data_IF_186102329644
#
_entry.id   IF_186102329644
#
_cell.length_a   1.000
_cell.length_b   1.000
_cell.length_c   1.000
_cell.angle_alpha   90.00
_cell.angle_beta   90.00
_cell.angle_gamma   90.00
#
_symmetry.space_group_name_H-M   'P 1'
#
loop_
_entity.id
_entity.type
_entity.pdbx_description
1 polymer ?
#
# COMPACT_ATOMS: atom_id res chain seq x y z
N UNK A 1 6.60 -13.58 -0.44
CA UNK A 1 6.52 -11.91 -0.21
C UNK A 1 5.70 -11.80 1.01
N UNK A 2 6.32 -11.54 2.08
CA UNK A 2 5.06 -11.22 3.14
C UNK A 2 4.97 -9.60 3.05
N UNK A 3 3.72 -9.78 2.08
CA UNK A 3 3.13 -7.79 1.83
C UNK A 3 2.49 -7.33 3.10
N UNK A 4 1.95 -8.31 4.19
CA UNK A 4 1.71 -7.25 5.45
C UNK A 4 3.08 -6.34 5.78
N UNK A 5 4.23 -7.28 6.09
CA UNK A 5 5.40 -6.82 6.61
C UNK A 5 5.91 -5.68 5.73
N UNK A 6 5.38 -5.79 4.14
CA UNK A 6 6.09 -4.69 3.16
C UNK A 6 5.30 -3.49 4.10
N UNK A 7 3.71 -3.45 4.00
CA UNK A 7 2.90 -2.42 4.45
C UNK A 7 3.24 -1.50 5.41
N UNK A 8 4.07 -2.60 6.75
CA UNK A 8 4.67 -1.90 7.87
C UNK A 8 6.07 -1.17 7.52
N UNK A 9 6.80 -1.37 6.62
CA UNK A 9 7.86 -0.56 5.79
C UNK A 9 7.46 0.58 5.49
N UNK A 10 6.21 0.19 4.41
CA UNK A 10 6.02 1.55 4.10
C UNK A 10 5.20 2.86 4.78
N UNK A 11 4.77 2.56 5.99
CA UNK A 11 4.14 3.25 7.44
C UNK A 11 5.20 3.87 8.19
N UNK A 12 6.40 2.69 8.40
CA UNK A 12 7.68 3.54 9.00
C UNK A 12 7.92 4.45 8.12
N UNK A 13 8.43 4.54 6.50
CA UNK A 13 8.89 5.28 5.84
C UNK A 13 8.05 6.67 5.98
N UNK A 14 6.56 6.47 5.72
CA UNK A 14 5.45 7.49 5.93
C UNK A 14 5.86 8.27 7.24
N UNK A 15 5.73 7.66 7.96
CA UNK A 15 5.43 7.84 9.59
C UNK A 15 6.93 9.14 9.70
N UNK A 16 8.32 8.21 9.38
CA UNK A 16 9.81 9.26 9.53
C UNK A 16 9.97 10.54 8.93
N UNK A 17 8.68 10.43 8.29
CA UNK A 17 9.16 11.96 6.75
C UNK A 17 7.29 12.88 7.41
N UNK A 18 6.43 12.30 8.17
CA UNK A 18 5.10 13.33 8.41
C UNK A 18 4.02 13.37 7.86
N UNK A 19 3.97 12.44 7.21
CA UNK A 19 2.96 11.86 5.91
C UNK A 19 1.67 11.26 6.87
N UNK A 20 1.46 11.90 8.60
CA UNK A 20 0.17 11.26 9.19
C UNK A 20 -0.79 11.10 8.52
N UNK A 21 -1.15 11.48 7.02
CA UNK A 21 -2.64 11.38 6.62
C UNK A 21 -2.80 10.43 6.13
N UNK A 22 -1.80 10.25 5.26
CA UNK A 22 -1.24 8.67 4.70
C UNK A 22 -1.26 7.24 5.22
N UNK A 23 -0.87 7.37 6.19
CA UNK A 23 -0.50 6.29 7.33
C UNK A 23 -1.76 6.08 8.16
N UNK A 24 -2.83 7.16 8.30
CA UNK A 24 -4.16 6.83 8.51
C UNK A 24 -5.28 6.63 7.39
N UNK A 25 -4.77 6.65 6.42
CA UNK A 25 -6.11 5.82 5.60
C UNK A 25 -4.79 4.43 4.98
N UNK A 26 -3.93 4.11 4.97
CA UNK A 26 -3.86 3.24 5.28
C UNK A 26 -3.92 2.11 6.31
N UNK A 27 -3.81 2.68 7.58
CA UNK A 27 -4.53 2.15 9.15
C UNK A 27 -5.61 1.43 8.61
N UNK A 28 -6.69 2.88 8.22
CA UNK A 28 -8.21 2.65 8.00
C UNK A 28 -8.35 1.38 7.28
N UNK A 29 -7.62 1.49 6.04
CA UNK A 29 -7.66 0.48 4.73
C UNK A 29 -7.39 -1.23 5.72
N UNK A 30 -6.06 -1.61 6.52
CA UNK A 30 -6.28 -2.68 7.07
C UNK A 30 -7.21 -2.83 8.49
N UNK A 31 -7.76 -2.04 8.56
CA UNK A 31 -9.27 -2.17 9.76
C UNK A 31 -10.37 -2.65 9.36
N UNK A 32 -10.24 -2.51 7.68
CA UNK A 32 -11.69 -3.17 7.12
C UNK A 32 -11.85 -4.21 7.71
N UNK A 33 -13.40 -4.83 7.99
CA UNK A 33 -13.41 -5.89 8.30
C UNK A 33 -13.87 -6.96 7.00
N UNK A 34 -13.22 -8.01 6.91
CA UNK A 34 -13.01 -8.75 5.30
C UNK A 34 -12.15 -9.66 5.37
N UNK A 35 -12.05 -10.49 4.12
CA UNK A 35 -10.88 -11.53 4.34
C UNK A 35 -9.14 -11.13 4.26
N UNK A 36 -8.30 -11.70 3.86
CA UNK A 36 -7.05 -11.31 4.14
C UNK A 36 -6.76 -10.36 2.17
N UNK A 37 -7.63 -10.94 1.00
CA UNK A 37 -7.34 -10.27 0.00
C UNK A 37 -8.15 -9.36 -0.02
N UNK A 38 -9.38 -8.66 0.70
CA UNK A 38 -10.39 -7.85 0.39
C UNK A 38 -9.19 -6.67 1.27
N UNK A 39 -8.36 -6.65 2.38
CA UNK A 39 -7.97 -5.65 3.14
C UNK A 39 -6.64 -5.77 2.27
N UNK A 40 -6.30 -6.74 1.28
CA UNK A 40 -5.26 -6.37 0.27
C UNK A 40 -5.38 -5.29 -0.55
N UNK A 41 -6.41 -5.77 -1.26
CA UNK A 41 -7.30 -5.23 -1.95
C UNK A 41 -7.16 -2.90 -1.83
N UNK A 42 -8.28 -3.13 -0.50
CA UNK A 42 -8.66 -1.87 -0.14
C UNK A 42 -7.45 -0.93 0.19
N UNK A 43 -6.13 -1.90 0.58
CA UNK A 43 -4.57 -1.20 0.94
C UNK A 43 -3.89 -0.69 -0.22
N UNK A 44 -4.14 -1.61 -1.39
CA UNK A 44 -3.09 -1.19 -2.64
C UNK A 44 -4.02 0.06 -3.19
N UNK A 45 -5.75 -0.08 -3.14
CA UNK A 45 -5.86 1.18 -4.03
C UNK A 45 -5.91 2.55 -2.71
N UNK A 46 -5.45 2.52 -1.53
CA UNK A 46 -4.64 3.95 -1.12
C UNK A 46 -3.78 4.06 -1.39
N UNK A 47 -2.46 3.10 -1.58
CA UNK A 47 -1.39 3.26 -2.31
C UNK A 47 -1.35 3.97 -3.53
N UNK A 48 -2.27 2.90 -4.52
CA UNK A 48 -2.30 4.14 -5.92
C UNK A 48 -2.97 5.14 -5.70
N UNK A 49 -3.74 5.60 -4.96
CA UNK A 49 -4.23 7.00 -4.66
C UNK A 49 -3.13 8.09 -4.75
N UNK A 50 -2.13 7.22 -3.70
CA UNK A 50 -1.19 8.58 -3.15
C UNK A 50 -0.08 8.22 -4.57
N UNK A 51 0.23 7.57 -5.13
CA UNK A 51 1.09 7.21 -6.39
C UNK A 51 0.47 8.21 -7.25
N UNK A 52 -0.80 8.65 -7.44
CA UNK A 52 -0.92 9.00 -8.27
C UNK A 52 -1.57 11.01 -7.91
N UNK A 53 -1.61 11.14 -6.58
CA UNK A 53 -1.82 12.18 -6.12
C UNK A 53 -0.60 13.02 -5.52
N UNK A 54 0.11 12.64 -4.90
CA UNK A 54 1.08 12.86 -3.94
C UNK A 54 2.53 12.43 -4.67
N UNK A 55 3.45 13.19 -4.69
CA UNK A 55 4.65 13.37 -5.93
C UNK A 55 6.01 13.11 -4.68
N UNK A 56 5.86 14.10 -3.44
CA UNK A 56 6.90 13.64 -2.50
C UNK A 56 6.59 12.23 -1.49
N UNK A 57 5.65 12.21 -1.23
CA UNK A 57 4.73 10.67 -0.90
C UNK A 57 5.38 9.57 -1.88
N UNK A 58 5.22 9.30 -2.92
CA UNK A 58 5.34 8.65 -3.95
C UNK A 58 6.54 8.06 -3.80
N UNK A 59 7.52 9.08 -3.72
CA UNK A 59 9.29 8.85 -4.06
C UNK A 59 9.70 7.95 -3.13
N UNK A 60 8.91 8.12 -2.25
CA UNK A 60 9.51 6.98 -0.57
C UNK A 60 9.28 5.64 -1.20
N UNK A 61 8.19 5.86 -1.81
CA UNK A 61 7.03 4.23 -1.32
C UNK A 61 7.27 3.31 -2.47
N UNK A 62 7.34 4.09 -3.78
CA UNK A 62 7.10 3.81 -5.62
C UNK A 62 7.66 2.26 -5.69
N UNK A 63 8.65 2.38 -5.07
CA UNK A 63 9.54 0.55 -5.73
C UNK A 63 8.35 -0.38 -4.46
N UNK A 64 8.21 0.13 -3.07
CA UNK A 64 7.82 -0.87 -2.95
C UNK A 64 5.88 -0.77 -3.11
N UNK A 65 5.36 -0.66 -3.71
CA UNK A 65 3.76 0.01 -4.36
C UNK A 65 3.99 -0.99 -5.74
N UNK A 66 5.32 -1.36 -6.25
CA UNK A 66 5.31 -1.79 -7.87
C UNK A 66 5.44 -3.14 -7.11
N UNK A 67 6.50 -3.55 -5.95
CA UNK A 67 6.51 -4.95 -5.39
C UNK A 67 5.14 -5.56 -4.92
N UNK A 68 4.62 -4.71 -4.47
CA UNK A 68 3.46 -4.58 -4.11
C UNK A 68 2.29 -5.47 -4.77
N UNK A 69 2.14 -4.40 -6.49
CA UNK A 69 1.54 -4.57 -7.35
C UNK A 69 1.73 -5.94 -8.03
N UNK A 70 2.95 -6.63 -8.04
CA UNK A 70 3.51 -7.55 -8.42
C UNK A 70 3.32 -8.77 -7.84
N UNK A 71 2.79 -8.31 -7.00
CA UNK A 71 2.88 -9.83 -5.71
C UNK A 71 1.57 -9.90 -5.99
N UNK A 72 0.37 -8.54 -6.41
CA UNK A 72 -0.89 -8.76 -6.34
C UNK A 72 -1.24 -9.70 -7.75
N UNK A 73 -0.73 -9.27 -8.79
CA UNK A 73 -0.27 -9.97 -10.51
C UNK A 73 -0.25 -11.71 -9.93
N UNK A 74 1.27 -11.94 -9.21
CA UNK A 74 1.23 -13.52 -9.13
C UNK A 74 0.31 -14.19 -7.97
N UNK A 75 -0.38 -13.82 -7.42
CA UNK A 75 -1.85 -14.40 -6.77
C UNK A 75 -2.98 -14.03 -7.02
N UNK A 76 -2.67 -13.28 -8.37
CA UNK A 76 -4.16 -13.40 -9.46
C UNK A 76 -5.30 -12.34 -8.13
N UNK A 77 -4.82 -11.41 -7.92
CA UNK A 77 -5.52 -10.19 -6.86
C UNK A 77 -5.83 -8.96 -8.16
N UNK A 78 -4.78 -8.98 -8.98
CA UNK A 78 -4.36 -7.89 -9.75
C UNK A 78 -3.72 -8.07 -11.42
N UNK A 79 -4.52 -7.60 -12.53
CA UNK A 79 -4.00 -8.20 -13.84
C UNK A 79 -3.35 -6.66 -13.77
N UNK A 80 -1.67 -6.78 -13.86
CA UNK A 80 -0.97 -6.16 -14.77
C UNK A 80 -1.21 -6.35 -16.02
N UNK A 81 -1.49 -5.36 -17.01
CA UNK A 81 -1.74 -5.38 -18.71
C UNK A 81 -0.24 -4.79 -19.25
#
# INVERSE_FOLDING_TARGET
>A
MDWIKKIIEIKEKLSDNGYRNSLDKITNAQMIFGTTGEMYLEVMNVLLIIKQTNLPELVLIEKDIDELLKYGNDIGYFVLE
#
